data_IF_967649274297
#
_entry.id   IF_967649274297
#
_cell.length_a   1.000
_cell.length_b   1.000
_cell.length_c   1.000
_cell.angle_alpha   90.00
_cell.angle_beta   90.00
_cell.angle_gamma   90.00
#
_symmetry.space_group_name_H-M   'P 1'
#
loop_
_entity.id
_entity.type
_entity.pdbx_description
1 polymer ?
#
# COMPACT_ATOMS: atom_id res chain seq x y z
N UNK A 1 -14.02 68.07 -73.44
CA UNK A 1 -14.59 68.18 -72.28
C UNK A 1 -14.33 67.14 -71.81
N UNK A 2 -13.47 66.85 -70.91
CA UNK A 2 -12.66 65.41 -70.84
C UNK A 2 -13.83 64.56 -69.72
N UNK A 3 -13.69 63.75 -69.72
CA UNK A 3 -14.11 62.48 -68.33
C UNK A 3 -12.67 62.30 -68.13
N UNK A 4 -12.55 62.34 -66.24
CA UNK A 4 -12.18 60.99 -65.34
C UNK A 4 -12.44 61.10 -63.95
N UNK A 5 -11.88 59.96 -63.24
CA UNK A 5 -12.67 58.96 -62.98
C UNK A 5 -12.74 57.97 -61.51
N UNK A 6 -13.51 57.11 -61.95
CA UNK A 6 -14.02 56.05 -60.70
C UNK A 6 -13.07 56.28 -59.55
N UNK A 7 -13.33 56.28 -58.30
CA UNK A 7 -13.30 55.21 -56.84
C UNK A 7 -13.97 54.89 -55.83
N UNK A 8 -13.56 53.36 -56.09
CA UNK A 8 -14.53 52.60 -55.35
C UNK A 8 -14.26 52.59 -53.98
N UNK A 9 -15.31 52.48 -52.88
CA UNK A 9 -15.26 52.99 -51.76
C UNK A 9 -16.32 51.60 -51.03
N UNK A 10 -16.36 50.61 -50.25
CA UNK A 10 -17.17 50.03 -49.25
C UNK A 10 -18.59 49.59 -49.33
N UNK A 11 -18.65 48.56 -49.46
CA UNK A 11 -19.53 47.30 -49.14
C UNK A 11 -19.19 47.17 -47.36
N UNK A 12 -20.20 47.54 -46.74
CA UNK A 12 -20.66 47.82 -45.12
C UNK A 12 -20.34 46.36 -45.28
N UNK A 13 -19.18 45.61 -44.39
CA UNK A 13 -19.70 43.92 -44.05
C UNK A 13 -20.80 44.44 -42.62
N UNK A 14 -22.29 43.66 -43.05
CA UNK A 14 -22.88 43.47 -41.62
C UNK A 14 -22.08 42.69 -41.09
N UNK A 15 -21.72 43.18 -39.63
CA UNK A 15 -20.53 43.18 -38.65
C UNK A 15 -21.98 41.72 -37.51
N UNK A 16 -21.58 40.56 -37.89
CA UNK A 16 -22.20 39.51 -37.15
C UNK A 16 -23.14 39.77 -35.52
N UNK A 17 -23.65 39.93 -35.25
CA UNK A 17 -24.04 39.88 -33.89
C UNK A 17 -23.59 38.76 -33.22
N UNK A 18 -22.78 39.25 -32.29
CA UNK A 18 -22.41 38.07 -31.86
C UNK A 18 -23.64 37.39 -31.02
N UNK A 19 -24.02 36.85 -31.24
CA UNK A 19 -25.26 36.14 -30.45
C UNK A 19 -24.41 35.79 -29.30
N UNK A 20 -23.96 35.87 -28.20
CA UNK A 20 -24.07 35.24 -27.05
C UNK A 20 -24.68 34.00 -26.41
N UNK A 21 -24.44 33.33 -27.08
CA UNK A 21 -25.44 31.86 -26.58
C UNK A 21 -25.82 31.54 -25.97
N UNK A 22 -27.22 31.44 -25.62
CA UNK A 22 -27.95 31.87 -23.83
C UNK A 22 -28.06 30.13 -23.44
N UNK A 23 -27.64 29.74 -24.81
CA UNK A 23 -27.52 27.76 -24.08
C UNK A 23 -26.34 27.07 -23.39
N UNK A 24 -25.11 28.44 -23.57
CA UNK A 24 -24.05 27.74 -22.70
C UNK A 24 -24.35 28.30 -21.60
N UNK A 25 -25.20 29.39 -21.18
CA UNK A 25 -25.45 30.52 -20.09
C UNK A 25 -26.13 29.59 -19.34
N UNK A 26 -27.12 28.99 -19.67
CA UNK A 26 -28.36 27.99 -19.28
C UNK A 26 -27.64 26.37 -18.70
N UNK A 27 -26.29 25.78 -19.46
CA UNK A 27 -25.82 24.71 -18.74
C UNK A 27 -25.26 25.02 -18.01
N UNK A 28 -24.64 26.33 -17.65
CA UNK A 28 -23.37 25.95 -16.70
C UNK A 28 -24.41 26.09 -14.99
N UNK A 29 -25.08 26.78 -15.30
CA UNK A 29 -26.53 27.57 -13.88
C UNK A 29 -27.34 26.21 -13.75
N UNK A 30 -27.40 25.34 -14.90
CA UNK A 30 -28.38 23.67 -14.95
C UNK A 30 -27.91 22.88 -14.03
N UNK A 31 -25.92 23.18 -14.45
CA UNK A 31 -25.40 21.70 -13.65
C UNK A 31 -24.76 22.31 -12.44
N UNK A 32 -24.63 23.84 -12.06
CA UNK A 32 -24.49 23.92 -10.92
C UNK A 32 -25.69 23.71 -9.50
N UNK A 33 -27.31 23.79 -10.33
CA UNK A 33 -28.00 23.88 -9.47
C UNK A 33 -28.35 22.02 -9.48
N UNK A 34 -27.93 21.63 -10.32
CA UNK A 34 -27.51 19.88 -10.23
C UNK A 34 -26.67 19.19 -9.15
N UNK A 35 -26.06 20.14 -8.61
CA UNK A 35 -24.73 19.70 -7.77
C UNK A 35 -24.67 20.31 -6.46
N UNK A 36 -25.68 21.06 -6.10
CA UNK A 36 -25.75 21.21 -5.04
C UNK A 36 -24.92 22.61 -4.33
N UNK A 37 -24.35 23.15 -4.99
CA UNK A 37 -23.30 24.26 -4.90
C UNK A 37 -23.71 25.28 -4.01
N UNK A 38 -22.67 25.97 -3.22
CA UNK A 38 -23.14 26.94 -1.97
C UNK A 38 -23.70 28.14 -2.95
N UNK A 39 -24.44 29.36 -2.26
CA UNK A 39 -25.70 29.79 -2.94
C UNK A 39 -23.89 31.07 -3.39
N UNK A 40 -23.71 31.83 -2.99
CA UNK A 40 -22.43 32.62 -3.13
C UNK A 40 -21.76 32.36 -4.58
N UNK A 41 -21.87 31.12 -4.88
CA UNK A 41 -21.16 30.95 -6.18
C UNK A 41 -21.82 30.58 -7.03
N UNK A 42 -23.16 30.77 -6.82
CA UNK A 42 -24.26 31.14 -8.32
C UNK A 42 -24.25 32.13 -8.21
N UNK A 43 -24.44 32.99 -7.21
CA UNK A 43 -24.69 34.61 -7.58
C UNK A 43 -23.40 35.13 -8.19
N UNK A 44 -21.91 34.38 -7.55
CA UNK A 44 -20.71 35.26 -8.55
C UNK A 44 -20.50 34.72 -10.01
N UNK A 45 -21.41 33.17 -10.47
CA UNK A 45 -21.24 33.11 -11.61
C UNK A 45 -21.85 34.21 -12.46
N UNK A 46 -23.55 34.28 -11.57
CA UNK A 46 -24.47 35.59 -12.41
C UNK A 46 -23.86 36.51 -12.41
N UNK A 47 -23.19 37.17 -11.44
CA UNK A 47 -21.97 38.23 -11.34
C UNK A 47 -21.81 38.88 -12.86
N UNK A 48 -20.38 37.65 -13.06
CA UNK A 48 -19.77 37.48 -13.54
C UNK A 48 -20.22 37.41 -15.11
N UNK A 49 -20.99 36.65 -15.21
CA UNK A 49 -21.99 36.36 -16.95
C UNK A 49 -22.15 37.68 -16.52
N UNK A 50 -23.32 38.34 -16.14
CA UNK A 50 -23.73 39.76 -16.24
C UNK A 50 -22.61 40.91 -16.60
N UNK A 51 -21.81 41.05 -15.73
CA UNK A 51 -20.64 41.70 -16.19
C UNK A 51 -19.61 41.79 -17.62
N UNK A 52 -20.12 40.70 -17.70
CA UNK A 52 -19.15 40.11 -19.24
C UNK A 52 -20.09 40.19 -20.47
N UNK A 53 -21.66 40.02 -20.37
CA UNK A 53 -22.61 41.09 -21.10
C UNK A 53 -22.41 42.12 -21.31
N UNK A 54 -21.85 43.46 -20.38
CA UNK A 54 -21.79 44.97 -20.50
C UNK A 54 -20.59 45.48 -20.91
N UNK A 55 -19.37 44.89 -20.99
CA UNK A 55 -18.27 45.19 -21.10
C UNK A 55 -17.75 45.55 -22.81
N UNK A 56 -17.48 46.07 -23.81
CA UNK A 56 -16.88 45.92 -25.02
C UNK A 56 -15.87 45.90 -25.07
N UNK A 57 -14.75 44.76 -24.37
CA UNK A 57 -14.21 44.41 -24.75
C UNK A 57 -14.13 42.67 -24.20
N UNK A 58 -14.98 42.14 -25.28
CA UNK A 58 -15.39 40.54 -25.04
C UNK A 58 -14.60 39.31 -24.93
N UNK A 59 -12.93 39.97 -25.94
CA UNK A 59 -12.35 38.79 -26.37
C UNK A 59 -11.39 38.18 -25.14
N UNK A 60 -11.10 38.79 -24.35
CA UNK A 60 -9.91 38.14 -23.11
C UNK A 60 -10.42 38.22 -22.08
N UNK A 61 -11.51 39.27 -21.93
CA UNK A 61 -12.46 38.56 -20.30
C UNK A 61 -13.25 37.25 -20.40
N UNK A 62 -13.57 37.27 -21.72
CA UNK A 62 -14.24 35.78 -21.98
C UNK A 62 -13.11 34.64 -21.66
N UNK A 63 -12.15 34.86 -22.41
CA UNK A 63 -11.27 33.78 -22.46
C UNK A 63 -10.78 33.63 -21.15
N UNK A 64 -10.39 34.24 -20.29
CA UNK A 64 -10.06 34.62 -18.68
C UNK A 64 -10.97 33.70 -17.94
N UNK A 65 -12.60 34.34 -18.17
CA UNK A 65 -13.44 33.47 -17.45
C UNK A 65 -13.78 31.89 -17.83
N UNK A 66 -13.36 31.78 -18.95
CA UNK A 66 -13.56 30.29 -19.68
C UNK A 66 -11.85 29.19 -18.24
N UNK A 67 -11.16 30.27 -18.88
CA UNK A 67 -9.83 29.60 -18.60
C UNK A 67 -9.96 29.13 -16.85
N UNK A 68 -10.60 29.89 -15.82
CA UNK A 68 -11.31 29.97 -14.54
C UNK A 68 -12.25 28.90 -14.56
N UNK A 69 -13.32 28.84 -15.36
CA UNK A 69 -14.04 28.02 -15.46
C UNK A 69 -13.53 26.65 -15.62
N UNK A 70 -12.61 26.44 -16.36
CA UNK A 70 -11.92 25.05 -16.76
C UNK A 70 -11.62 24.72 -15.59
N UNK A 71 -10.32 25.27 -14.68
CA UNK A 71 -9.36 25.19 -13.94
C UNK A 71 -10.39 25.21 -12.41
N UNK A 72 -11.87 25.63 -12.42
CA UNK A 72 -12.16 25.00 -11.24
C UNK A 72 -13.14 24.05 -11.67
N UNK A 73 -13.33 23.42 -12.66
CA UNK A 73 -14.05 22.23 -13.20
C UNK A 73 -13.01 21.05 -12.81
N UNK A 74 -11.75 21.02 -13.12
CA UNK A 74 -11.35 20.16 -12.93
C UNK A 74 -10.57 20.38 -11.35
N UNK A 75 -10.16 21.42 -10.61
CA UNK A 75 -10.43 21.03 -9.38
C UNK A 75 -11.19 20.33 -8.16
N UNK A 76 -12.66 20.91 -8.92
CA UNK A 76 -13.86 20.40 -8.38
C UNK A 76 -14.20 18.66 -8.80
N UNK A 77 -13.54 18.19 -9.92
CA UNK A 77 -13.55 17.28 -10.14
C UNK A 77 -12.56 15.99 -9.26
N UNK A 78 -11.22 16.82 -9.18
CA UNK A 78 -10.43 15.86 -8.41
C UNK A 78 -10.83 16.15 -6.94
N UNK A 79 -11.15 17.21 -6.68
CA UNK A 79 -11.89 17.10 -5.16
C UNK A 79 -12.83 15.90 -5.09
N UNK A 80 -14.16 15.57 -5.74
CA UNK A 80 -14.97 14.33 -5.74
C UNK A 80 -14.17 13.31 -5.62
N UNK A 81 -13.35 12.74 -6.83
CA UNK A 81 -12.50 11.65 -6.89
C UNK A 81 -12.24 11.27 -5.50
N UNK A 82 -11.02 12.39 -5.26
CA UNK A 82 -10.24 11.94 -4.15
C UNK A 82 -11.16 11.93 -3.00
N UNK A 83 -12.23 12.23 -2.28
CA UNK A 83 -13.42 12.45 -1.64
C UNK A 83 -14.11 10.74 -1.72
N UNK A 84 -14.00 9.96 -2.93
CA UNK A 84 -14.88 9.13 -3.53
C UNK A 84 -13.90 7.80 -3.36
N UNK A 85 -12.51 8.15 -3.47
CA UNK A 85 -11.53 6.73 -3.05
C UNK A 85 -11.60 6.67 -1.54
N UNK A 86 -11.37 8.15 -0.83
CA UNK A 86 -12.04 7.91 1.02
C UNK A 86 -12.68 6.93 1.13
N UNK A 87 -14.04 7.43 0.18
CA UNK A 87 -15.00 6.86 1.43
C UNK A 87 -15.11 5.10 0.70
N UNK A 88 -14.35 4.66 -0.44
CA UNK A 88 -14.41 3.30 -0.66
C UNK A 88 -13.32 2.49 0.12
N UNK A 89 -11.81 3.39 0.65
CA UNK A 89 -11.32 2.65 1.45
C UNK A 89 -11.05 2.60 2.58
N UNK A 90 -12.72 3.58 3.14
CA UNK A 90 -13.04 3.70 4.62
C UNK A 90 -14.18 2.14 4.58
N UNK A 91 -14.81 2.14 3.31
CA UNK A 91 -15.47 1.04 3.14
C UNK A 91 -14.92 -0.44 3.32
N UNK A 92 -13.57 -0.53 2.48
CA UNK A 92 -12.56 -1.75 2.41
C UNK A 92 -11.88 -1.87 3.80
N UNK A 93 -11.71 -0.66 4.78
CA UNK A 93 -11.39 -1.21 6.31
C UNK A 93 -12.44 -1.77 6.94
N UNK A 94 -13.63 -1.57 7.33
CA UNK A 94 -14.45 -1.92 7.61
C UNK A 94 -14.88 -3.29 7.70
N UNK A 95 -14.87 -3.70 6.00
CA UNK A 95 -14.79 -4.95 5.48
C UNK A 95 -13.73 -5.92 5.84
N UNK A 96 -12.44 -5.45 6.21
CA UNK A 96 -11.10 -5.96 6.82
C UNK A 96 -11.13 -6.59 7.81
N UNK A 97 -11.94 -5.59 8.82
CA UNK A 97 -12.07 -5.43 9.94
C UNK A 97 -13.45 -6.77 10.64
N UNK A 98 -14.21 -6.52 9.75
CA UNK A 98 -15.61 -7.32 9.97
C UNK A 98 -14.37 -9.33 9.30
N UNK A 99 -13.66 -9.30 8.49
CA UNK A 99 -13.12 -10.27 8.01
C UNK A 99 -12.11 -11.10 9.54
N UNK A 100 -11.56 -9.74 10.13
CA UNK A 100 -10.58 -10.28 10.95
C UNK A 100 -11.07 -11.17 11.72
N UNK A 101 -12.52 -10.86 12.15
CA UNK A 101 -13.48 -11.43 13.74
C UNK A 101 -14.10 -12.79 13.31
N UNK A 102 -14.74 -12.40 11.89
CA UNK A 102 -15.95 -13.84 11.38
C UNK A 102 -15.35 -14.53 10.45
N UNK A 103 -13.94 -14.32 9.68
CA UNK A 103 -13.66 -15.24 8.74
C UNK A 103 -14.05 -15.10 7.68
N UNK A 104 -14.56 -14.15 7.43
CA UNK A 104 -16.01 -14.16 6.05
C UNK A 104 -15.27 -14.05 5.07
N UNK A 105 -14.71 -14.87 3.87
CA UNK A 105 -13.92 -14.40 2.75
C UNK A 105 -14.97 -13.54 1.77
N UNK A 106 -16.21 -13.43 1.93
CA UNK A 106 -17.08 -12.15 1.29
C UNK A 106 -16.62 -11.03 2.15
N UNK A 107 -16.76 -10.69 2.86
CA UNK A 107 -16.10 -9.52 3.55
C UNK A 107 -14.48 -9.49 3.31
N UNK A 108 -13.78 -10.45 3.09
CA UNK A 108 -12.55 -10.03 2.41
C UNK A 108 -12.63 -9.85 1.09
N UNK A 109 -13.12 -10.25 0.27
CA UNK A 109 -13.37 -10.06 -1.15
C UNK A 109 -14.15 -8.62 -1.70
N UNK A 110 -14.56 -8.16 -1.00
CA UNK A 110 -15.45 -7.14 -0.68
C UNK A 110 -14.46 -5.87 -0.44
N UNK A 111 -13.65 -5.70 0.71
CA UNK A 111 -12.28 -5.09 1.18
C UNK A 111 -11.29 -5.37 -0.15
N UNK A 112 -11.27 -6.61 -0.73
CA UNK A 112 -9.96 -5.78 -2.39
C UNK A 112 -10.32 -5.27 -2.58
N UNK A 113 -11.91 -5.28 -2.99
CA UNK A 113 -12.55 -4.62 -4.63
C UNK A 113 -12.70 -3.17 -3.93
N UNK A 114 -13.32 -2.74 -3.03
CA UNK A 114 -13.43 -1.62 -2.41
C UNK A 114 -11.84 -0.78 -2.30
N UNK A 115 -10.42 -1.20 -2.35
CA UNK A 115 -9.17 -0.82 -1.90
C UNK A 115 -8.71 -0.81 -3.55
N UNK A 116 -9.11 -1.55 -4.83
CA UNK A 116 -8.76 -1.84 -6.10
C UNK A 116 -9.06 -0.63 -6.77
N UNK A 117 -10.58 -0.54 -6.28
CA UNK A 117 -11.51 1.04 -7.09
C UNK A 117 -11.05 2.28 -6.28
N UNK A 118 -10.54 2.32 -5.11
CA UNK A 118 -9.87 3.28 -4.20
C UNK A 118 -8.73 3.94 -5.04
N UNK A 119 -7.90 2.77 -5.63
CA UNK A 119 -6.34 3.06 -5.99
C UNK A 119 -6.33 2.98 -7.17
N UNK A 120 -7.42 2.76 -7.92
CA UNK A 120 -7.47 2.67 -9.33
C UNK A 120 -8.56 4.46 -9.71
N UNK A 121 -9.34 4.91 -8.90
CA UNK A 121 -9.90 6.30 -9.15
C UNK A 121 -9.03 6.87 -8.44
N UNK A 122 -8.27 7.30 -8.00
CA UNK A 122 -7.42 8.50 -6.88
C UNK A 122 -6.40 8.64 -8.18
N UNK A 123 -5.47 9.79 -8.17
CA UNK A 123 -4.39 10.04 -8.43
C UNK A 123 -3.15 9.90 -7.81
N UNK A 124 -1.58 9.37 -8.26
CA UNK A 124 -0.65 8.78 -7.25
C UNK A 124 -0.33 9.95 -5.66
N UNK A 125 -0.37 11.21 -5.98
CA UNK A 125 -0.63 12.26 -5.03
C UNK A 125 -1.30 12.32 -4.45
N UNK A 126 -2.20 11.67 -4.11
CA UNK A 126 -3.05 11.80 -2.50
C UNK A 126 -2.82 10.64 -1.53
N UNK A 127 -2.49 11.10 -0.43
CA UNK A 127 -2.09 10.69 0.69
C UNK A 127 -2.33 9.09 0.99
N UNK A 128 -3.27 8.91 0.95
CA UNK A 128 -4.05 8.01 1.55
C UNK A 128 -3.44 6.25 0.16
N UNK A 129 -3.45 7.09 -0.72
CA UNK A 129 -3.12 5.44 -2.14
C UNK A 129 -1.87 5.10 -1.22
N UNK A 130 -0.85 5.33 -0.52
CA UNK A 130 0.02 4.24 0.19
C UNK A 130 -0.96 3.16 0.90
N UNK A 131 -1.39 3.78 1.68
CA UNK A 131 -1.66 2.62 2.54
C UNK A 131 -3.25 2.07 2.28
N UNK A 132 -4.16 2.06 0.68
CA UNK A 132 -4.61 1.49 0.27
C UNK A 132 -4.06 0.57 -0.39
N UNK A 133 -2.89 0.69 -1.17
CA UNK A 133 -2.14 -0.31 -1.66
C UNK A 133 -1.55 -1.44 -0.83
N UNK A 134 -1.06 -0.81 0.04
CA UNK A 134 -0.90 -1.62 1.23
C UNK A 134 -2.05 -3.06 1.70
N UNK A 135 -2.87 -2.28 2.08
CA UNK A 135 -4.17 -2.90 2.18
C UNK A 135 -4.75 -3.85 1.27
N UNK A 136 -4.90 -3.66 0.43
CA UNK A 136 -4.76 -4.25 -0.83
C UNK A 136 -3.63 -5.62 -0.77
N UNK A 137 -2.81 -5.27 -0.93
CA UNK A 137 -1.58 -6.30 -0.83
C UNK A 137 -1.83 -7.26 0.53
N UNK A 138 -2.28 -6.73 1.81
CA UNK A 138 -2.68 -8.01 2.55
C UNK A 138 -3.96 -8.77 2.52
N UNK A 139 -4.98 -7.74 1.95
CA UNK A 139 -6.48 -9.07 1.58
C UNK A 139 -5.98 -10.03 1.01
N UNK A 140 -5.12 -9.43 -0.54
CA UNK A 140 -4.71 -10.55 -1.42
C UNK A 140 -3.89 -11.71 -0.73
N UNK A 141 -2.98 -10.98 -0.25
CA UNK A 141 -2.12 -12.02 0.66
C UNK A 141 -2.81 -13.11 1.52
N UNK A 142 -3.75 -12.43 1.98
CA UNK A 142 -4.83 -13.49 3.16
C UNK A 142 -5.67 -14.30 2.45
N UNK A 143 -5.68 -13.66 0.90
CA UNK A 143 -7.11 -14.74 0.14
C UNK A 143 -6.17 -15.54 -0.93
N UNK A 144 -4.98 -15.30 -0.66
CA UNK A 144 -3.80 -16.54 -1.25
C UNK A 144 -3.50 -17.41 -0.11
N UNK A 145 -3.25 -17.33 0.69
CA UNK A 145 -3.57 -17.78 2.28
C UNK A 145 -4.13 -18.99 1.92
N UNK A 146 -5.38 -18.70 2.25
CA UNK A 146 -6.86 -19.64 2.00
C UNK A 146 -6.90 -20.30 0.57
N UNK A 147 -6.73 -20.02 -0.40
CA UNK A 147 -7.22 -20.31 -1.80
C UNK A 147 -5.91 -21.06 -2.65
N UNK A 148 -4.89 -20.41 -2.32
CA UNK A 148 -3.16 -20.62 -2.59
C UNK A 148 -3.14 -20.34 -4.33
N UNK A 149 -3.72 -19.64 -4.94
CA UNK A 149 -3.89 -19.32 -6.03
C UNK A 149 -2.89 -18.16 -6.45
N UNK A 150 -1.74 -18.66 -7.57
CA UNK A 150 -0.86 -17.81 -7.45
C UNK A 150 -0.81 -16.32 -8.32
N UNK A 151 -1.82 -16.31 -8.92
CA UNK A 151 -2.09 -15.03 -9.66
C UNK A 151 -2.46 -14.09 -8.76
N UNK A 152 -3.63 -14.27 -7.38
CA UNK A 152 -3.87 -13.50 -6.14
C UNK A 152 -2.30 -13.17 -5.32
N UNK A 153 -1.87 -13.74 -5.26
CA UNK A 153 -0.17 -13.77 -4.54
C UNK A 153 0.77 -12.85 -5.92
N UNK A 154 1.10 -13.24 -6.62
CA UNK A 154 1.59 -12.18 -7.89
C UNK A 154 0.52 -10.83 -7.52
N UNK A 155 -0.29 -10.70 -7.50
CA UNK A 155 -1.15 -9.48 -7.40
C UNK A 155 -1.08 -8.66 -5.98
N UNK A 156 -0.69 -9.50 -5.16
CA UNK A 156 -0.09 -8.74 -3.75
C UNK A 156 1.00 -8.23 -3.77
N UNK A 157 2.30 -8.98 -4.74
CA UNK A 157 3.49 -8.11 -4.86
C UNK A 157 3.43 -7.28 -5.53
N UNK A 158 2.33 -7.22 -6.40
CA UNK A 158 2.24 -5.61 -7.42
C UNK A 158 1.68 -4.51 -6.20
N UNK A 159 0.59 -5.08 -5.33
CA UNK A 159 -0.23 -3.86 -4.46
C UNK A 159 1.31 -3.44 -3.81
N UNK A 160 1.79 -4.14 -3.01
CA UNK A 160 2.68 -3.68 -1.77
C UNK A 160 4.25 -2.66 -2.59
N UNK A 161 4.49 -3.55 -3.08
CA UNK A 161 5.48 -2.74 -4.55
C UNK A 161 4.79 -1.08 -4.82
N UNK A 162 3.78 -1.16 -5.21
CA UNK A 162 3.05 -0.13 -5.44
C UNK A 162 3.04 0.76 -4.18
N UNK A 163 2.69 0.59 -3.18
CA UNK A 163 2.70 0.96 -2.00
C UNK A 163 4.39 1.74 -1.26
N UNK A 164 5.26 0.92 -1.62
CA UNK A 164 6.20 1.52 -1.24
C UNK A 164 6.69 2.26 -2.33
N UNK A 165 6.45 2.47 -3.64
CA UNK A 165 6.75 3.48 -4.51
C UNK A 165 6.16 4.97 -4.01
N UNK A 166 5.10 4.71 -3.81
CA UNK A 166 4.13 5.99 -3.23
C UNK A 166 4.78 6.24 -1.69
N UNK A 167 5.78 5.42 -1.00
CA UNK A 167 6.01 6.31 0.17
C UNK A 167 7.18 6.96 0.48
N UNK A 168 7.11 8.05 1.08
CA UNK A 168 8.49 8.63 1.24
C UNK A 168 9.47 7.60 2.13
N UNK A 169 11.11 8.11 1.97
CA UNK A 169 12.21 6.78 2.32
C UNK A 169 12.05 6.91 3.97
N UNK A 170 11.46 8.38 4.71
CA UNK A 170 11.40 8.81 6.06
C UNK A 170 9.61 8.47 6.79
N UNK A 171 9.01 7.81 5.84
CA UNK A 171 7.91 6.98 6.39
C UNK A 171 7.98 6.02 7.58
N UNK A 172 7.53 6.00 8.39
CA UNK A 172 7.49 5.17 9.68
C UNK A 172 6.64 3.93 8.96
N UNK A 173 5.74 3.73 8.67
CA UNK A 173 4.94 2.73 7.44
C UNK A 173 5.74 2.38 6.50
N UNK A 174 6.90 2.62 6.31
CA UNK A 174 7.82 2.08 4.99
C UNK A 174 8.07 0.40 5.47
N UNK A 175 8.78 0.52 6.63
CA UNK A 175 9.18 -0.83 7.15
C UNK A 175 8.30 -1.76 7.12
N UNK A 176 7.34 -1.78 7.39
CA UNK A 176 5.78 -2.22 7.37
C UNK A 176 5.09 -2.83 6.31
N UNK A 177 5.55 -1.92 5.15
CA UNK A 177 5.40 -2.27 3.59
C UNK A 177 6.42 -2.91 3.26
N UNK A 178 7.71 -2.55 3.52
CA UNK A 178 8.58 -3.77 2.85
C UNK A 178 8.65 -5.20 3.57
N UNK A 179 8.26 -5.02 4.80
CA UNK A 179 8.33 -6.50 5.42
C UNK A 179 7.23 -7.32 4.99
N UNK A 180 5.94 -6.86 4.70
CA UNK A 180 4.91 -7.14 4.02
C UNK A 180 5.18 -7.77 2.39
N UNK A 181 5.98 -7.55 1.81
CA UNK A 181 6.43 -7.22 0.19
C UNK A 181 7.62 -8.29 0.44
N UNK A 182 8.18 -8.60 1.30
CA UNK A 182 9.35 -9.80 1.63
C UNK A 182 8.38 -10.97 2.74
N UNK A 183 7.23 -11.04 2.87
CA UNK A 183 6.31 -12.21 3.31
C UNK A 183 6.23 -13.07 1.76
N UNK A 184 5.24 -11.70 0.96
CA UNK A 184 4.58 -12.36 -0.42
C UNK A 184 5.68 -12.69 -1.40
N UNK A 185 6.97 -12.46 -1.21
CA UNK A 185 7.85 -12.80 -2.41
C UNK A 185 8.65 -13.99 -1.56
N UNK A 186 8.33 -14.44 -0.45
CA UNK A 186 9.04 -15.67 0.35
C UNK A 186 8.09 -17.11 -0.54
N UNK A 187 6.85 -16.25 -0.14
CA UNK A 187 5.55 -17.56 -0.14
C UNK A 187 5.75 -17.65 -2.14
N UNK A 188 6.03 -17.08 -2.81
CA UNK A 188 6.01 -16.83 -3.84
C UNK A 188 7.31 -17.75 -4.69
N UNK A 189 8.42 -17.90 -3.67
CA UNK A 189 9.51 -18.60 -3.81
C UNK A 189 8.98 -20.15 -3.34
N UNK A 190 8.40 -19.94 -1.91
CA UNK A 190 7.91 -21.63 -1.64
C UNK A 190 7.15 -22.22 -2.49
N UNK A 191 6.66 -21.25 -3.59
CA UNK A 191 5.39 -22.00 -4.82
C UNK A 191 6.21 -22.29 -5.71
N UNK A 192 7.07 -21.79 -6.21
CA UNK A 192 8.08 -21.53 -7.70
C UNK A 192 9.35 -22.04 -7.51
N UNK A 193 9.95 -21.87 -6.27
CA UNK A 193 11.78 -22.22 -6.04
C UNK A 193 12.33 -21.12 -7.04
N UNK A 194 11.61 -19.59 -7.55
CA UNK A 194 12.73 -18.69 -7.99
C UNK A 194 13.52 -18.44 -6.74
N UNK A 195 14.65 -18.97 -6.91
CA UNK A 195 16.02 -18.23 -6.21
C UNK A 195 15.55 -16.41 -6.14
N UNK A 196 15.36 -15.82 -7.03
CA UNK A 196 15.51 -14.68 -7.62
C UNK A 196 14.83 -13.93 -6.30
N UNK A 197 13.82 -14.71 -5.77
CA UNK A 197 12.17 -13.86 -5.30
C UNK A 197 12.66 -14.12 -3.79
N UNK A 198 13.75 -15.23 -3.55
CA UNK A 198 13.80 -15.57 -1.88
C UNK A 198 15.17 -14.26 -1.81
N UNK A 199 15.75 -13.68 -3.01
CA UNK A 199 17.13 -13.06 -2.50
C UNK A 199 16.45 -11.30 -2.54
N UNK A 200 15.28 -10.99 -3.53
CA UNK A 200 15.06 -9.92 -3.60
C UNK A 200 14.03 -9.97 -1.93
N UNK A 201 13.47 -10.93 -0.90
CA UNK A 201 12.72 -10.79 0.11
C UNK A 201 13.81 -10.77 0.96
N UNK A 202 15.30 -10.89 1.20
CA UNK A 202 16.18 -11.02 1.87
C UNK A 202 16.57 -9.54 2.13
N UNK A 203 17.07 -9.11 0.18
CA UNK A 203 16.75 -7.54 0.58
C UNK A 203 16.08 -6.39 1.51
N UNK A 204 15.27 -7.20 0.91
CA UNK A 204 13.92 -6.16 1.34
C UNK A 204 13.90 -6.26 3.01
N UNK A 205 13.75 -6.83 3.65
CA UNK A 205 13.81 -7.30 4.86
C UNK A 205 15.61 -7.03 5.65
N UNK A 206 16.22 -7.17 4.80
CA UNK A 206 17.47 -6.51 5.46
C UNK A 206 17.12 -5.19 5.83
N UNK A 207 17.00 -4.06 4.38
CA UNK A 207 16.80 -2.61 4.25
C UNK A 207 15.52 -2.44 5.69
N UNK A 208 14.64 -3.54 6.44
CA UNK A 208 13.64 -3.16 7.60
C UNK A 208 14.89 -2.85 8.29
N UNK A 209 15.40 -3.79 8.57
CA UNK A 209 15.78 -3.70 10.04
C UNK A 209 17.31 -2.52 9.90
N UNK A 210 17.45 -2.29 8.18
CA UNK A 210 18.74 -0.95 9.08
C UNK A 210 17.56 0.22 8.52
N UNK A 211 16.56 0.42 8.30
CA UNK A 211 15.33 1.66 9.03
C UNK A 211 15.11 1.63 9.90
N UNK A 212 15.34 0.35 11.03
CA UNK A 212 14.25 0.50 12.38
C UNK A 212 15.85 1.14 13.38
N UNK A 213 15.31 1.94 13.97
CA UNK A 213 15.78 2.37 15.40
C UNK A 213 15.89 1.03 16.18
N UNK A 214 17.15 1.48 17.22
CA UNK A 214 17.73 0.10 17.57
C UNK A 214 17.10 -0.23 18.86
N UNK A 215 16.28 1.03 19.72
CA UNK A 215 15.43 1.05 20.09
C UNK A 215 13.81 1.19 20.16
N UNK A 216 13.61 0.82 18.74
CA UNK A 216 12.17 0.57 18.55
C UNK A 216 11.63 -0.84 18.82
N UNK A 217 10.70 -1.00 19.60
CA UNK A 217 10.20 -2.60 19.85
C UNK A 217 9.82 -3.33 18.78
N UNK A 218 9.32 -3.19 17.51
CA UNK A 218 9.49 -3.48 16.43
C UNK A 218 10.11 -4.73 16.02
N UNK A 219 11.85 -4.04 16.16
CA UNK A 219 13.18 -4.05 15.68
C UNK A 219 13.51 -6.04 16.37
N UNK A 220 12.70 -6.68 16.92
CA UNK A 220 13.21 -8.13 17.39
C UNK A 220 12.04 -8.87 16.22
N UNK A 221 10.95 -8.35 16.12
CA UNK A 221 9.74 -8.65 15.13
C UNK A 221 10.91 -8.50 13.38
N UNK A 222 11.35 -8.05 13.22
CA UNK A 222 12.55 -8.35 11.74
C UNK A 222 13.09 -8.61 11.64
N UNK A 223 14.45 -8.53 12.75
CA UNK A 223 14.92 -9.38 12.86
C UNK A 223 14.79 -10.85 13.22
N UNK A 224 13.63 -11.40 13.74
CA UNK A 224 13.27 -12.54 13.48
C UNK A 224 13.00 -12.97 12.28
N UNK A 225 12.28 -12.27 11.07
CA UNK A 225 11.74 -12.46 10.18
C UNK A 225 13.07 -12.71 8.98
N UNK A 226 14.15 -11.58 8.86
CA UNK A 226 15.57 -11.91 8.36
C UNK A 226 16.17 -13.13 9.09
N UNK A 227 16.08 -13.58 9.93
CA UNK A 227 16.55 -15.08 10.53
C UNK A 227 15.64 -16.14 10.10
N UNK A 228 14.81 -16.28 9.83
CA UNK A 228 14.17 -17.30 8.58
C UNK A 228 14.16 -17.10 7.60
N UNK A 229 14.22 -16.15 6.69
CA UNK A 229 14.94 -15.86 5.75
C UNK A 229 15.93 -16.63 5.28
N UNK A 230 17.08 -15.89 6.16
CA UNK A 230 18.59 -16.55 5.94
C UNK A 230 18.18 -18.28 6.23
N UNK A 231 17.56 -18.83 7.30
CA UNK A 231 17.29 -20.70 6.99
C UNK A 231 16.86 -20.91 6.23
N UNK A 232 15.90 -20.30 5.33
CA UNK A 232 15.25 -20.83 3.68
C UNK A 232 16.02 -20.63 3.00
N UNK A 233 17.05 -19.94 2.91
CA UNK A 233 18.17 -19.75 1.75
C UNK A 233 19.19 -20.87 2.03
N UNK A 234 19.45 -21.09 3.69
CA UNK A 234 20.25 -21.96 3.73
C UNK A 234 20.16 -23.11 3.47
N UNK A 235 18.70 -24.00 3.68
CA UNK A 235 17.90 -25.00 3.81
C UNK A 235 17.95 -25.48 1.80
N UNK A 236 17.60 -23.72 0.85
CA UNK A 236 17.36 -24.27 -0.63
C UNK A 236 19.35 -24.35 -1.36
N UNK A 237 20.06 -23.78 -0.52
CA UNK A 237 21.50 -23.58 -0.62
C UNK A 237 22.64 -24.18 -0.19
N UNK A 238 22.41 -24.63 0.94
CA UNK A 238 22.97 -25.19 1.68
C UNK A 238 24.56 -24.54 2.02
N UNK A 239 24.15 -22.91 2.09
CA UNK A 239 25.57 -22.52 2.55
C UNK A 239 25.97 -21.76 3.86
N UNK A 240 26.50 -22.53 4.47
CA UNK A 240 26.79 -22.71 6.19
C UNK A 240 26.83 -21.17 6.75
N UNK A 241 27.57 -20.10 5.98
CA UNK A 241 27.57 -18.71 6.10
C UNK A 241 25.67 -17.93 6.16
N UNK A 242 24.79 -18.27 5.61
CA UNK A 242 23.28 -18.03 5.86
C UNK A 242 23.11 -18.73 7.27
N UNK A 243 23.10 -20.10 7.67
CA UNK A 243 22.67 -20.53 8.98
C UNK A 243 23.76 -19.64 10.08
N UNK A 244 24.93 -19.47 9.94
CA UNK A 244 25.24 -18.71 11.14
C UNK A 244 25.04 -17.44 11.29
N UNK A 245 24.45 -16.53 10.03
CA UNK A 245 23.89 -15.20 9.90
C UNK A 245 22.63 -15.36 11.08
N UNK A 246 22.06 -16.48 10.43
CA UNK A 246 20.67 -16.90 10.72
C UNK A 246 20.62 -17.12 12.49
N UNK A 247 21.43 -17.68 12.91
CA UNK A 247 21.74 -18.21 14.25
C UNK A 247 21.86 -16.48 14.99
N UNK A 248 23.11 -15.76 14.49
CA UNK A 248 23.15 -14.87 15.25
C UNK A 248 22.06 -13.78 15.20
N UNK A 249 21.52 -13.56 14.26
CA UNK A 249 20.32 -12.70 13.93
C UNK A 249 19.47 -13.46 15.03
N UNK A 250 18.69 -14.63 15.04
CA UNK A 250 17.74 -15.26 16.09
C UNK A 250 18.00 -14.84 17.42
N UNK A 251 19.63 -14.82 17.67
CA UNK A 251 19.74 -14.61 19.11
C UNK A 251 20.00 -13.53 19.67
N UNK A 252 20.00 -12.36 18.66
CA UNK A 252 19.70 -10.76 18.73
C UNK A 252 18.22 -10.34 18.76
N UNK A 253 17.18 -11.05 17.93
CA UNK A 253 16.25 -11.15 18.28
C UNK A 253 15.54 -11.42 19.62
N UNK A 254 16.09 -12.29 20.59
CA UNK A 254 16.08 -12.72 21.74
C UNK A 254 16.56 -11.79 22.78
N UNK A 255 17.57 -11.53 22.45
CA UNK A 255 18.26 -10.11 23.76
C UNK A 255 17.50 -9.03 23.51
N UNK A 256 16.95 -8.75 22.47
CA UNK A 256 16.26 -7.65 22.64
C UNK A 256 15.08 -7.74 22.88
N UNK A 257 14.09 -8.98 23.55
CA UNK A 257 13.03 -9.19 23.30
C UNK A 257 12.75 -9.28 24.93
N UNK A 258 11.88 -8.59 25.61
CA UNK A 258 11.81 -8.39 27.05
C UNK A 258 11.50 -9.91 27.26
N UNK A 259 11.59 -10.40 29.16
CA UNK A 259 11.24 -11.24 29.55
C UNK A 259 9.63 -11.96 29.61
N UNK A 260 9.16 -10.98 29.13
CA UNK A 260 7.49 -10.82 29.74
C UNK A 260 6.96 -10.94 28.41
N UNK A 261 7.37 -10.34 27.17
CA UNK A 261 6.59 -10.32 26.08
C UNK A 261 6.68 -11.76 25.31
N UNK A 262 4.99 -11.87 25.12
CA UNK A 262 4.36 -13.37 24.70
C UNK A 262 5.02 -13.91 23.57
N UNK A 263 5.59 -12.81 23.09
CA UNK A 263 6.13 -13.56 21.56
C UNK A 263 7.87 -13.89 21.27
N UNK A 264 8.30 -13.48 23.06
CA UNK A 264 9.37 -14.45 23.10
C UNK A 264 9.77 -15.37 23.43
N UNK A 265 8.82 -16.73 23.15
CA UNK A 265 8.39 -17.91 23.35
C UNK A 265 8.86 -18.51 21.49
N UNK A 266 8.18 -17.80 21.05
CA UNK A 266 8.16 -18.14 18.80
C UNK A 266 9.57 -17.86 19.38
N UNK A 267 10.34 -16.80 19.30
CA UNK A 267 11.91 -16.53 19.15
C UNK A 267 12.85 -17.70 19.45
N UNK A 268 12.39 -17.92 20.71
CA UNK A 268 13.15 -19.11 21.29
C UNK A 268 13.06 -20.25 20.79
N UNK A 269 12.07 -21.16 19.95
CA UNK A 269 11.38 -21.71 19.08
C UNK A 269 12.20 -21.66 17.73
N UNK A 270 12.08 -20.59 17.13
CA UNK A 270 13.12 -20.34 16.04
C UNK A 270 14.41 -20.57 16.08
N UNK A 271 14.98 -19.71 17.26
CA UNK A 271 16.81 -20.33 17.42
C UNK A 271 16.60 -21.59 17.79
N UNK A 272 16.05 -22.40 18.89
CA UNK A 272 16.41 -23.83 18.61
C UNK A 272 16.16 -24.66 17.82
N UNK A 273 15.20 -23.85 16.48
CA UNK A 273 14.95 -24.73 15.53
C UNK A 273 16.25 -24.84 14.23
N UNK A 274 16.72 -23.38 14.63
CA UNK A 274 18.41 -23.18 13.92
C UNK A 274 19.47 -23.96 14.07
N UNK A 275 19.64 -24.02 15.35
CA UNK A 275 20.64 -24.83 16.25
C UNK A 275 20.40 -26.21 16.03
N UNK A 276 19.08 -26.78 16.03
CA UNK A 276 18.92 -28.15 15.68
C UNK A 276 18.95 -28.39 14.23
N UNK A 277 18.62 -27.45 13.09
CA UNK A 277 19.76 -27.70 11.92
C UNK A 277 20.95 -27.88 11.84
N UNK A 278 21.32 -26.59 12.57
CA UNK A 278 23.30 -26.76 12.19
C UNK A 278 23.58 -27.86 12.89
N UNK A 279 22.78 -28.52 14.00
CA UNK A 279 23.30 -30.11 14.43
C UNK A 279 23.11 -31.21 14.00
N UNK A 280 22.39 -31.47 13.06
CA UNK A 280 21.97 -32.01 12.09
C UNK A 280 23.30 -32.00 10.72
N UNK A 281 23.73 -30.78 10.26
CA UNK A 281 24.41 -30.91 8.99
C UNK A 281 26.08 -30.72 10.07
N UNK A 282 26.46 -30.32 11.08
CA UNK A 282 27.82 -30.76 11.73
C UNK A 282 28.06 -31.35 12.29
N UNK A 283 26.99 -32.59 13.36
CA UNK A 283 26.81 -33.54 14.25
C UNK A 283 27.67 -32.60 15.61
N UNK A 284 27.79 -31.21 15.75
CA UNK A 284 28.16 -30.73 16.62
C UNK A 284 27.27 -30.75 17.89
N UNK A 285 27.54 -31.86 19.20
CA UNK A 285 26.36 -32.07 20.48
C UNK A 285 26.19 -30.88 21.29
N UNK A 286 26.89 -30.21 21.12
CA UNK A 286 26.61 -28.43 21.87
C UNK A 286 25.56 -27.81 20.93
N UNK A 287 25.34 -27.64 19.70
CA UNK A 287 24.41 -27.23 19.31
C UNK A 287 22.99 -28.07 19.47
N UNK A 288 23.04 -29.32 19.74
CA UNK A 288 22.12 -30.06 20.54
C UNK A 288 21.21 -29.87 21.69
N UNK A 289 22.70 -29.50 22.67
CA UNK A 289 22.34 -29.04 23.84
C UNK A 289 21.47 -27.63 23.82
N UNK A 290 21.84 -26.71 23.20
CA UNK A 290 22.10 -25.47 23.12
C UNK A 290 20.49 -25.44 22.57
N UNK A 291 19.97 -26.48 21.49
CA UNK A 291 18.53 -26.46 20.99
C UNK A 291 17.67 -26.50 21.72
N UNK A 292 17.91 -27.66 22.79
CA UNK A 292 17.00 -28.49 23.76
C UNK A 292 16.82 -27.61 25.00
N UNK A 293 18.05 -26.68 25.27
CA UNK A 293 17.51 -25.68 26.63
C UNK A 293 17.09 -24.49 26.19
N UNK A 294 17.24 -23.87 24.53
CA UNK A 294 16.19 -23.14 24.32
C UNK A 294 14.63 -23.24 24.13
N UNK A 295 14.45 -24.70 23.45
CA UNK A 295 13.28 -25.22 23.44
C UNK A 295 12.39 -25.45 24.69
N UNK A 296 13.45 -25.83 25.64
CA UNK A 296 12.72 -26.07 27.34
C UNK A 296 12.41 -24.70 27.53
N UNK A 297 13.04 -23.71 27.38
CA UNK A 297 12.71 -22.46 28.08
C UNK A 297 11.57 -21.48 27.17
N UNK A 298 11.17 -21.82 25.97
CA UNK A 298 10.18 -21.71 24.64
C UNK A 298 8.73 -22.26 25.68
N UNK A 299 9.20 -23.23 26.00
CA UNK A 299 7.93 -24.41 26.36
C UNK A 299 7.47 -23.68 27.80
N UNK A 300 8.50 -23.30 29.22
CA UNK A 300 8.18 -22.45 29.81
C UNK A 300 6.94 -21.51 29.59
N UNK A 301 7.58 -20.57 28.89
CA UNK A 301 7.45 -19.67 28.98
C UNK A 301 5.78 -19.39 27.98
N UNK A 302 5.48 -20.84 27.24
CA UNK A 302 4.60 -21.04 26.76
C UNK A 302 3.19 -20.76 27.71
N UNK A 303 1.96 -20.51 27.60
CA UNK A 303 0.47 -20.27 28.66
C UNK A 303 0.19 -21.99 28.39
N UNK A 304 -0.39 -22.32 29.20
CA UNK A 304 -0.85 -23.89 28.95
C UNK A 304 -2.20 -24.31 28.41
N UNK A 305 -2.71 -22.69 27.89
CA UNK A 305 -4.10 -22.78 26.79
C UNK A 305 -3.40 -22.12 25.84
N UNK A 306 -2.38 -21.88 24.74
CA UNK A 306 -1.63 -21.40 24.28
C UNK A 306 -2.03 -22.48 23.23
N UNK A 307 -2.80 -21.94 21.49
CA UNK A 307 -2.32 -23.24 20.70
C UNK A 307 -1.37 -23.38 19.93
N UNK A 308 -0.33 -22.56 20.19
CA UNK A 308 1.29 -22.77 19.62
C UNK A 308 1.97 -23.82 20.89
N UNK A 309 1.22 -24.33 21.49
CA UNK A 309 1.92 -25.06 22.92
C UNK A 309 2.39 -26.69 22.27
N UNK A 310 1.34 -27.11 21.34
CA UNK A 310 1.20 -28.23 21.10
C UNK A 310 2.50 -28.41 19.99
N UNK A 311 2.34 -27.85 19.54
CA UNK A 311 3.96 -27.39 18.09
C UNK A 311 4.95 -27.34 18.81
N UNK A 312 5.03 -26.26 19.64
CA UNK A 312 6.76 -26.55 20.75
C UNK A 312 7.09 -27.80 20.97
N UNK A 313 6.18 -28.36 21.80
CA UNK A 313 6.24 -29.75 22.42
C UNK A 313 6.40 -30.56 21.51
N UNK A 314 6.77 -30.82 20.34
CA UNK A 314 6.47 -31.60 19.06
C UNK A 314 8.02 -31.51 18.88
N UNK A 315 8.34 -29.68 18.93
CA UNK A 315 9.57 -29.51 18.09
C UNK A 315 10.79 -30.48 19.49
N UNK A 316 10.28 -29.80 20.72
CA UNK A 316 10.64 -30.39 22.03
C UNK A 316 11.36 -31.77 22.13
N UNK A 317 10.17 -32.83 21.42
CA UNK A 317 10.05 -33.96 21.42
C UNK A 317 10.82 -34.64 19.99
N UNK A 318 11.08 -34.06 18.68
CA UNK A 318 11.82 -34.29 17.95
C UNK A 318 13.16 -34.28 18.18
N UNK A 319 13.74 -33.37 19.16
CA UNK A 319 14.92 -32.85 19.62
C UNK A 319 15.74 -33.50 20.83
N UNK A 320 14.89 -34.57 21.15
CA UNK A 320 15.06 -35.64 22.60
C UNK A 320 15.77 -37.05 21.87
#
# INVERSE_FOLDING_TARGET
>A
MESPPEISGHNVPVIPEFSVNPTLVSFALINAAKLNAPHSLVDDLQHGISSALSSSKPSQEISDAKSIQVAHTQALAQSTEKLHGRRLAKTGATMLDRFEHSRNYDDLRGAITAYQDAAQLTPDEVPGKPYWSSRLGHCLYQLFLRFRKLDTLRSSIVAFQKAIELTPDDDPALALRLSNLAISLEARFDRLGEIKDLESALETIRRVVELTPADDPNLPRWLSNLAVSLGTRFNRLGELKDLENALETHRRAVELTPGDDPELAWRLSNLANSLGTRFHRLGELKNLESALETQRRAVELTPSDDLDLPRRLSNLAVSL
#
